data_IF_988754738805
#
_entry.id   IF_988754738805
#
_cell.length_a   1.000
_cell.length_b   1.000
_cell.length_c   1.000
_cell.angle_alpha   90.00
_cell.angle_beta   90.00
_cell.angle_gamma   90.00
#
_symmetry.space_group_name_H-M   'P 1'
#
loop_
_entity.id
_entity.type
_entity.pdbx_description
1 polymer ?
#
# COMPACT_ATOMS: atom_id res chain seq x y z
N UNK A 1 0.07 -7.28 3.37
CA UNK A 1 -1.51 -6.40 2.63
C UNK A 1 0.24 -6.51 0.76
N UNK A 2 1.21 -6.69 0.83
CA UNK A 2 2.15 -7.41 0.12
C UNK A 2 2.50 -8.70 -0.37
N UNK A 3 2.06 -9.47 -1.39
CA UNK A 3 2.73 -11.26 -1.82
C UNK A 3 1.44 -12.01 -1.75
N UNK A 4 -0.03 -11.57 -1.37
CA UNK A 4 -1.25 -12.46 -1.81
C UNK A 4 -2.61 -11.39 -2.22
N UNK A 5 -2.39 -11.52 -3.10
CA UNK A 5 -3.96 -10.72 -3.65
C UNK A 5 -5.08 -11.79 -3.85
N UNK A 6 -5.67 -11.25 -2.75
CA UNK A 6 -7.59 -11.44 -2.32
C UNK A 6 -8.24 -11.05 -3.20
N UNK A 7 -8.17 -9.78 -3.50
CA UNK A 7 -9.41 -8.80 -3.74
C UNK A 7 -9.23 -8.77 -5.98
N UNK A 8 -8.28 -9.29 -6.02
CA UNK A 8 -8.32 -8.89 -7.60
C UNK A 8 -7.69 -7.61 -8.22
N UNK A 9 -7.37 -7.43 -9.23
CA UNK A 9 -6.60 -6.41 -10.01
C UNK A 9 -6.53 -5.14 -9.37
N UNK A 10 -8.12 -4.39 -8.52
CA UNK A 10 -7.63 -3.30 -8.00
C UNK A 10 -6.98 -3.56 -6.57
N UNK A 11 -6.71 -4.37 -6.30
CA UNK A 11 -5.69 -4.30 -4.84
C UNK A 11 -4.10 -4.40 -5.55
N UNK A 12 -3.93 -5.20 -6.13
CA UNK A 12 -2.64 -4.99 -6.70
C UNK A 12 -2.68 -3.33 -7.19
N UNK A 13 -2.93 -2.73 -7.99
CA UNK A 13 -3.05 -1.23 -8.39
C UNK A 13 -2.49 -0.40 -6.79
N UNK A 14 -3.54 -0.73 -5.64
CA UNK A 14 -3.79 -0.05 -4.84
C UNK A 14 -2.72 -0.05 -3.82
N UNK A 15 -1.76 -1.69 -3.87
CA UNK A 15 -1.22 -1.89 -3.03
C UNK A 15 0.45 -1.55 -3.84
N UNK A 16 0.38 -1.23 -5.10
CA UNK A 16 1.79 -0.63 -5.99
C UNK A 16 1.74 0.98 -5.87
N UNK A 17 0.25 1.10 -5.84
CA UNK A 17 0.25 2.91 -5.18
C UNK A 17 0.72 3.33 -3.66
N UNK A 18 0.42 2.62 -2.81
CA UNK A 18 1.43 2.38 -1.43
C UNK A 18 2.34 2.57 -1.54
N UNK A 19 3.09 1.26 -1.79
CA UNK A 19 4.51 0.65 -1.86
C UNK A 19 5.26 1.80 -2.55
N UNK A 20 4.65 2.87 -3.78
CA UNK A 20 5.31 4.07 -4.22
C UNK A 20 5.66 5.20 -3.44
N UNK A 21 4.16 5.28 -2.68
CA UNK A 21 4.09 6.47 -1.73
C UNK A 21 4.90 6.13 -0.46
N UNK A 22 5.71 5.39 0.00
CA UNK A 22 6.17 4.56 1.21
C UNK A 22 7.41 5.21 0.92
N UNK A 23 8.02 4.97 -0.71
CA UNK A 23 9.59 5.00 -1.26
C UNK A 23 9.88 6.42 -1.51
N UNK A 24 8.50 7.26 -2.22
CA UNK A 24 9.13 8.65 -2.61
C UNK A 24 8.94 9.71 -1.68
N UNK A 25 7.57 8.99 -0.87
CA UNK A 25 7.52 10.37 0.15
C UNK A 25 8.13 9.66 1.45
N UNK A 26 9.71 9.64 1.97
CA UNK A 26 10.79 9.26 3.06
C UNK A 26 9.85 9.65 4.30
N UNK A 27 9.14 10.95 4.65
CA UNK A 27 8.44 11.68 5.61
C UNK A 27 6.85 10.72 6.04
N UNK A 28 6.95 10.11 7.68
CA UNK A 28 5.83 9.63 7.53
C UNK A 28 4.77 10.12 8.12
N UNK A 29 4.80 11.63 7.84
CA UNK A 29 3.55 12.31 7.90
C UNK A 29 3.45 12.89 6.82
N UNK A 30 3.82 12.11 5.45
CA UNK A 30 3.62 12.10 4.30
C UNK A 30 2.69 10.79 3.62
N UNK A 31 3.10 10.16 3.66
CA UNK A 31 2.66 9.01 2.95
C UNK A 31 1.76 8.16 4.01
N UNK A 32 1.55 8.25 5.34
CA UNK A 32 0.96 7.40 6.17
C UNK A 32 -0.34 8.29 6.16
N UNK A 33 -0.65 9.50 6.03
CA UNK A 33 -2.10 9.98 6.10
C UNK A 33 -2.97 9.81 4.70
N UNK A 34 -1.83 10.15 3.73
CA UNK A 34 -1.85 9.56 2.06
C UNK A 34 -3.06 7.49 2.09
N UNK A 35 -1.70 7.06 2.70
CA UNK A 35 -2.49 5.65 2.71
C UNK A 35 -3.64 5.57 3.65
N UNK A 36 -3.64 6.08 4.83
CA UNK A 36 -5.20 6.36 5.30
C UNK A 36 -6.28 6.84 4.47
N UNK A 37 -6.11 7.60 3.91
CA UNK A 37 -7.06 8.68 2.92
C UNK A 37 -7.82 7.36 1.76
N UNK A 38 -6.55 6.42 1.29
CA UNK A 38 -6.93 5.94 0.03
C UNK A 38 -7.96 4.45 1.02
N UNK A 39 -7.06 4.15 1.73
CA UNK A 39 -7.78 3.18 2.76
C UNK A 39 -9.61 3.23 3.04
N UNK A 40 -9.99 4.68 3.57
CA UNK A 40 -10.77 5.12 3.56
C UNK A 40 -11.87 5.49 2.53
N UNK A 41 -11.28 5.98 1.53
CA UNK A 41 -11.93 5.75 -0.14
C UNK A 41 -12.45 4.45 -0.42
N UNK A 42 -11.22 3.73 0.01
CA UNK A 42 -11.63 2.53 -0.67
C UNK A 42 -13.11 1.60 -0.04
N UNK A 43 -12.77 1.31 1.34
CA UNK A 43 -13.92 1.09 2.48
C UNK A 43 -14.83 1.65 1.93
N UNK A 44 -14.97 3.15 1.87
CA UNK A 44 -16.45 3.72 1.67
C UNK A 44 -17.33 3.14 0.61
N UNK A 45 -16.27 2.74 -0.79
CA UNK A 45 -16.54 2.44 -1.90
C UNK A 45 -16.82 1.12 -2.30
N UNK A 46 -16.42 0.70 -1.53
CA UNK A 46 -16.66 -1.28 -1.84
C UNK A 46 -18.14 -1.41 -0.67
N UNK A 47 -18.19 -0.68 0.39
CA UNK A 47 -19.21 -0.94 1.52
C UNK A 47 -20.64 -0.53 1.11
N UNK A 48 -19.95 0.73 0.58
CA UNK A 48 -21.81 1.41 0.23
C UNK A 48 -21.89 2.08 -1.21
N UNK A 49 -21.26 2.20 -1.99
CA UNK A 49 -21.25 2.64 -3.45
C UNK A 49 -21.33 1.85 -4.62
N UNK A 50 -20.30 0.40 -4.28
CA UNK A 50 -20.23 -0.69 -5.32
C UNK A 50 -19.38 -0.15 -6.59
N UNK A 51 -18.78 0.98 -6.25
CA UNK A 51 -18.28 1.69 -7.69
C UNK A 51 -16.49 1.75 -7.49
N UNK A 52 -15.99 2.08 -8.32
CA UNK A 52 -14.25 2.40 -8.56
C UNK A 52 -14.08 3.06 -7.32
N UNK A 53 -13.20 3.04 -6.73
CA UNK A 53 -12.67 4.34 -5.22
C UNK A 53 -11.50 5.28 -6.32
N UNK A 54 -12.57 6.58 -5.36
CA UNK A 54 -11.64 7.39 -6.17
C UNK A 54 -10.58 8.28 -5.89
N UNK A 55 -9.70 7.06 -5.31
CA UNK A 55 -8.20 7.27 -4.10
C UNK A 55 -7.42 8.09 -4.86
N UNK A 56 -7.08 8.85 -6.04
CA UNK A 56 -6.15 9.85 -6.32
C UNK A 56 -6.71 11.11 -6.26
N UNK A 57 -8.39 10.90 -5.81
CA UNK A 57 -8.60 12.59 -4.57
C UNK A 57 -7.73 12.49 -3.64
N UNK A 58 -7.12 11.83 -3.00
CA UNK A 58 -6.45 11.72 -1.65
C UNK A 58 -5.09 12.82 -1.58
N UNK A 59 -4.65 12.82 -3.01
CA UNK A 59 -3.46 14.09 -3.60
C UNK A 59 -3.87 15.51 -2.83
N UNK A 60 -5.13 15.49 -3.83
CA UNK A 60 -5.76 16.52 -3.37
C UNK A 60 -5.61 17.02 -2.17
N UNK A 61 -6.98 16.00 -1.61
CA UNK A 61 -6.88 16.50 -0.12
C UNK A 61 -6.00 16.74 1.05
N UNK A 62 -4.87 15.98 1.27
CA UNK A 62 -3.71 16.02 1.38
C UNK A 62 -2.75 17.18 1.02
N UNK A 63 -2.84 17.89 -0.20
CA UNK A 63 -1.88 19.02 -0.60
C UNK A 63 -0.63 18.08 -1.14
N UNK A 64 -0.72 16.72 -1.62
CA UNK A 64 0.56 16.05 -1.85
C UNK A 64 0.80 16.29 -3.54
N UNK A 65 1.92 15.89 -4.01
CA UNK A 65 2.71 16.30 -5.45
C UNK A 65 2.50 14.81 -6.00
N UNK A 66 1.73 14.49 -6.70
CA UNK A 66 0.66 13.05 -7.20
C UNK A 66 2.15 13.01 -8.21
N UNK A 67 2.98 13.54 -9.15
CA UNK A 67 3.81 12.97 -10.30
C UNK A 67 4.99 12.09 -9.32
N UNK A 68 5.33 12.15 -8.24
CA UNK A 68 6.54 11.37 -7.75
C UNK A 68 5.53 9.88 -7.76
N UNK A 69 4.45 9.98 -7.06
CA UNK A 69 4.09 8.59 -6.46
C UNK A 69 3.43 7.52 -8.13
N UNK A 70 2.97 8.60 -9.12
CA UNK A 70 3.07 8.48 -10.16
C UNK A 70 3.91 7.77 -11.25
N UNK A 71 4.90 8.36 -11.49
CA UNK A 71 6.16 8.16 -12.23
C UNK A 71 6.61 6.55 -11.57
N UNK A 72 6.83 6.48 -10.25
CA UNK A 72 7.15 5.08 -9.90
C UNK A 72 5.95 4.20 -10.09
N UNK A 73 5.06 4.60 -10.32
CA UNK A 73 3.68 3.45 -11.11
C UNK A 73 3.76 3.25 -12.51
N UNK A 74 4.15 3.89 -12.68
CA UNK A 74 4.45 3.45 -14.58
C UNK A 74 5.80 3.29 -14.93
N UNK A 75 6.82 3.46 -14.19
CA UNK A 75 8.46 2.62 -14.33
C UNK A 75 8.56 1.67 -13.71
N UNK A 76 9.85 0.86 -13.62
CA UNK A 76 9.97 -0.63 -13.11
C UNK A 76 9.77 -0.22 -11.68
N UNK A 77 9.78 1.10 -10.51
CA UNK A 77 9.92 1.00 -9.47
C UNK A 77 8.91 0.39 -8.87
N UNK A 78 7.94 0.50 -9.14
CA UNK A 78 6.13 -0.07 -8.33
C UNK A 78 6.72 -1.57 -8.65
N UNK A 79 7.13 -2.47 -9.33
CA UNK A 79 7.56 -3.75 -9.91
C UNK A 79 8.54 -4.04 -8.49
N UNK A 80 9.30 -3.36 -8.50
CA UNK A 80 10.67 -3.78 -8.02
C UNK A 80 10.34 -3.48 -6.45
N UNK A 81 9.42 -2.38 -6.12
CA UNK A 81 8.69 -2.73 -4.54
C UNK A 81 8.13 -3.25 -3.86
N UNK A 82 6.84 -4.18 -5.18
CA UNK A 82 6.03 -5.04 -5.05
C UNK A 82 6.87 -6.74 -4.54
N UNK A 83 7.81 -6.98 -5.60
CA UNK A 83 8.60 -8.10 -4.97
C UNK A 83 9.31 -7.76 -4.00
N UNK A 84 10.36 -6.79 -3.49
CA UNK A 84 11.09 -6.43 -2.26
C UNK A 84 9.83 -7.08 -0.99
N UNK A 85 8.45 -6.24 -0.86
CA UNK A 85 7.43 -6.29 0.20
C UNK A 85 7.08 -7.88 -0.26
N UNK A 86 6.89 -8.70 -1.11
CA UNK A 86 6.28 -9.98 -1.00
C UNK A 86 7.56 -10.68 -0.48
N UNK A 87 8.86 -10.49 -0.98
CA UNK A 87 9.83 -11.37 -0.05
C UNK A 87 10.08 -11.43 0.94
N UNK A 88 9.99 -9.43 1.76
CA UNK A 88 9.73 -9.30 3.19
C UNK A 88 8.51 -10.27 3.81
N UNK A 89 7.27 -10.29 3.30
CA UNK A 89 6.21 -11.00 3.79
C UNK A 89 6.70 -12.53 3.93
N UNK A 90 6.78 -13.23 3.24
CA UNK A 90 7.38 -14.51 2.79
C UNK A 90 8.40 -14.76 3.74
N UNK A 91 9.34 -13.68 4.16
CA UNK A 91 10.42 -14.19 5.35
C UNK A 91 9.56 -14.24 7.04
N UNK A 92 8.13 -14.19 7.38
CA UNK A 92 7.75 -13.30 7.99
C UNK A 92 7.81 -15.21 9.18
N UNK A 93 8.20 -15.09 10.06
CA UNK A 93 8.46 -16.02 11.16
C UNK A 93 7.68 -15.76 12.13
N UNK A 94 6.33 -16.76 12.63
CA UNK A 94 5.96 -18.16 12.12
C UNK A 94 5.59 -16.95 10.64
N UNK A 95 5.21 -17.59 9.79
CA UNK A 95 4.83 -17.35 8.41
C UNK A 95 3.36 -16.85 8.69
N UNK A 96 2.68 -15.23 8.15
CA UNK A 96 1.42 -15.16 8.84
C UNK A 96 -0.16 -15.55 7.97
N UNK A 97 -1.15 -15.69 8.62
CA UNK A 97 -2.27 -16.87 8.26
C UNK A 97 -3.33 -15.92 7.92
N UNK A 98 -3.42 -14.62 7.98
CA UNK A 98 -4.21 -13.85 7.97
C UNK A 98 -3.32 -12.06 7.53
N UNK A 99 -4.58 -11.62 7.73
CA UNK A 99 -4.21 -10.20 7.54
C UNK A 99 -5.35 -9.49 8.22
N UNK A 100 -4.79 -8.41 8.85
CA UNK A 100 -3.49 -7.52 9.02
C UNK A 100 -2.61 -8.49 9.88
N UNK A 101 -1.56 -8.44 9.40
CA UNK A 101 -0.07 -9.25 10.35
C UNK A 101 0.39 -8.07 10.73
N UNK A 102 0.68 -8.29 12.46
CA UNK A 102 1.41 -7.30 13.41
C UNK A 102 2.50 -8.20 13.58
N UNK A 103 3.79 -7.66 14.01
CA UNK A 103 4.34 -7.86 14.66
C UNK A 103 5.34 -6.81 16.01
N UNK A 104 5.57 -6.87 17.29
CA UNK A 104 6.01 -6.41 18.36
C UNK A 104 7.33 -6.86 18.67
N UNK A 105 7.93 -6.18 18.61
CA UNK A 105 9.82 -6.18 19.36
C UNK A 105 10.49 -7.83 18.08
N UNK A 106 9.90 -7.50 17.26
CA UNK A 106 10.44 -8.29 16.20
C UNK A 106 10.57 -9.75 16.54
N UNK A 107 11.01 -10.83 15.85
CA UNK A 107 12.04 -11.91 16.18
C UNK A 107 13.14 -12.20 16.82
N UNK A 108 13.24 -12.02 17.91
CA UNK A 108 14.85 -12.60 18.57
C UNK A 108 14.77 -13.53 18.34
N UNK A 109 15.92 -13.81 17.47
CA UNK A 109 16.93 -14.96 17.16
C UNK A 109 17.42 -15.45 18.23
N UNK A 110 17.08 -16.47 18.86
CA UNK A 110 18.00 -16.81 19.72
C UNK A 110 19.33 -18.19 19.22
#
# INVERSE_FOLDING_TARGET
MFGIQMHGKLECLLNTVQACAIDVWPDLNEYFPFIKCMENVVLDSFLYKRKYPPWETCFEKLKLEANSVTDCLKSACGKELEFLYAAETIALQPPHTYVPWVVIDGPTTL
#
